data_IF_403966507813
#
_entry.id   IF_403966507813
#
_cell.length_a   1.000
_cell.length_b   1.000
_cell.length_c   1.000
_cell.angle_alpha   90.00
_cell.angle_beta   90.00
_cell.angle_gamma   90.00
#
_symmetry.space_group_name_H-M   'P 1'
#
loop_
_entity.id
_entity.type
_entity.pdbx_description
1 polymer ?
#
# COMPACT_ATOMS: atom_id res chain seq x y z
N UNK A 1 -5.65 13.72 -22.91
CA UNK A 1 -4.53 14.33 -21.99
C UNK A 1 -3.61 13.15 -21.86
N UNK A 2 -1.99 13.75 -22.25
CA UNK A 2 -0.74 13.16 -22.08
C UNK A 2 -0.66 12.72 -20.53
N UNK A 3 0.30 11.90 -20.05
CA UNK A 3 0.30 11.28 -18.87
C UNK A 3 1.50 11.80 -17.59
N UNK A 4 2.07 13.50 -18.62
CA UNK A 4 2.50 14.16 -18.08
C UNK A 4 1.69 15.22 -17.68
N UNK A 5 0.02 15.77 -18.65
CA UNK A 5 -0.84 16.55 -18.00
C UNK A 5 -1.52 15.83 -17.32
N UNK A 6 -1.39 14.58 -16.09
CA UNK A 6 -2.51 14.82 -15.32
C UNK A 6 -2.18 14.53 -13.67
N UNK A 7 -2.55 15.22 -12.95
CA UNK A 7 -2.92 14.77 -11.76
C UNK A 7 -2.04 13.66 -11.13
N UNK A 8 -1.54 13.72 -10.10
CA UNK A 8 -1.17 12.43 -9.04
C UNK A 8 -1.82 11.12 -9.29
N UNK A 9 -2.86 11.79 -8.86
CA UNK A 9 -3.93 10.72 -8.80
C UNK A 9 -4.82 10.10 -10.02
N UNK A 10 -4.70 11.04 -10.97
CA UNK A 10 -4.89 10.77 -12.09
C UNK A 10 -3.75 9.66 -13.08
N UNK A 11 -2.58 9.57 -12.47
CA UNK A 11 -1.47 9.24 -13.20
C UNK A 11 -1.52 8.05 -12.41
N UNK A 12 -2.25 7.57 -11.32
CA UNK A 12 -1.88 6.41 -10.56
C UNK A 12 -3.36 5.81 -10.91
N UNK A 13 -4.50 6.30 -11.75
CA UNK A 13 -5.87 5.62 -11.86
C UNK A 13 -5.49 5.13 -13.29
N UNK A 14 -4.79 5.85 -13.78
CA UNK A 14 -4.23 5.33 -15.34
C UNK A 14 -3.02 4.22 -15.41
N UNK A 15 -2.53 4.28 -14.31
CA UNK A 15 -1.64 2.44 -13.65
C UNK A 15 -2.10 1.40 -13.26
N UNK A 16 -3.23 2.30 -12.98
CA UNK A 16 -4.46 0.56 -12.39
C UNK A 16 -5.15 0.35 -13.60
N UNK A 17 -5.35 1.12 -14.20
CA UNK A 17 -6.30 0.70 -15.72
C UNK A 17 -5.01 -0.28 -16.61
N UNK A 18 -3.98 -0.03 -16.40
CA UNK A 18 -3.12 -0.70 -17.80
C UNK A 18 -2.41 -1.59 -16.93
N UNK A 19 -2.47 -2.13 -15.58
CA UNK A 19 -2.56 -3.29 -14.88
C UNK A 19 -3.59 -3.84 -15.36
N UNK A 20 -5.22 -3.80 -14.91
CA UNK A 20 -5.89 -4.51 -15.06
C UNK A 20 -6.39 -4.85 -16.64
N UNK A 21 -5.25 -4.01 -18.04
CA UNK A 21 -5.64 -4.74 -19.53
C UNK A 21 -4.73 -5.13 -19.64
N UNK A 22 -3.06 -5.66 -18.96
CA UNK A 22 -2.35 -6.79 -19.01
C UNK A 22 -2.53 -7.58 -18.53
N UNK A 23 -3.21 -7.97 -17.36
CA UNK A 23 -3.89 -8.69 -16.93
C UNK A 23 -4.77 -10.18 -17.91
N UNK A 24 -5.92 -8.97 -18.69
CA UNK A 24 -6.60 -9.64 -19.63
C UNK A 24 -6.04 -10.32 -20.79
N UNK A 25 -4.65 -10.11 -21.19
CA UNK A 25 -3.62 -10.86 -22.51
C UNK A 25 -3.53 -12.08 -21.41
N UNK A 26 -3.58 -12.18 -20.19
CA UNK A 26 -3.17 -13.90 -19.38
C UNK A 26 -4.09 -15.30 -19.43
N UNK A 27 -3.39 -15.97 -19.12
CA UNK A 27 -4.13 -17.06 -19.33
C UNK A 27 -5.63 -17.14 -17.93
N UNK A 28 -6.13 -17.20 -18.24
CA UNK A 28 -8.09 -17.58 -17.53
C UNK A 28 -7.70 -18.05 -15.84
N UNK A 29 -7.12 -18.91 -15.82
CA UNK A 29 -6.72 -19.84 -14.93
C UNK A 29 -6.02 -19.61 -14.01
N UNK A 30 -5.25 -18.34 -13.73
CA UNK A 30 -4.42 -18.24 -12.58
C UNK A 30 -4.74 -16.43 -11.96
N UNK A 31 -4.94 -16.69 -10.39
CA UNK A 31 -5.24 -15.59 -9.78
C UNK A 31 -4.25 -14.47 -10.16
N UNK A 32 -4.02 -13.21 -10.30
CA UNK A 32 -3.13 -12.53 -10.38
C UNK A 32 -2.47 -11.90 -9.42
N UNK A 33 -1.51 -11.92 -9.22
CA UNK A 33 -0.52 -11.06 -7.93
C UNK A 33 -0.17 -9.51 -8.23
N UNK A 34 -1.67 -8.54 -7.63
CA UNK A 34 -0.83 -6.89 -7.70
C UNK A 34 -0.06 -6.39 -7.05
N UNK A 35 0.72 -5.44 -7.86
CA UNK A 35 1.77 -4.85 -6.79
C UNK A 35 1.62 -3.43 -6.80
N UNK A 36 1.34 -2.61 -5.67
CA UNK A 36 1.22 -0.92 -5.86
C UNK A 36 2.45 -0.83 -4.96
N UNK A 37 3.13 0.48 -5.69
CA UNK A 37 4.26 0.22 -4.56
C UNK A 37 4.32 2.01 -4.49
N UNK A 38 3.77 2.61 -3.46
CA UNK A 38 3.38 3.94 -2.72
C UNK A 38 2.31 4.71 -3.61
N UNK A 39 1.57 3.65 -3.38
CA UNK A 39 0.11 4.25 -4.40
C UNK A 39 -0.34 5.56 -3.50
N UNK A 40 -0.48 6.01 -2.69
CA UNK A 40 -0.94 7.19 -1.93
C UNK A 40 0.14 8.31 -1.74
N UNK A 41 1.62 7.79 -2.18
CA UNK A 41 2.52 9.07 -1.82
C UNK A 41 2.12 10.26 -2.37
N UNK A 42 2.32 11.38 -1.93
CA UNK A 42 2.25 12.53 -2.33
C UNK A 42 0.79 13.02 -2.47
N UNK A 43 -0.38 12.74 -2.19
CA UNK A 43 -1.71 12.72 -2.26
C UNK A 43 -2.03 13.43 -1.32
N UNK A 44 -3.19 14.14 -1.53
CA UNK A 44 -4.03 14.56 -0.10
C UNK A 44 -4.83 13.91 -0.21
N UNK A 45 -5.63 13.78 1.73
CA UNK A 45 -6.34 12.84 2.05
C UNK A 45 -7.14 11.95 1.11
N UNK A 46 -7.90 13.09 0.46
CA UNK A 46 -9.04 12.51 -0.25
C UNK A 46 -8.78 11.84 -1.45
N UNK A 47 -7.88 12.54 -2.28
CA UNK A 47 -7.47 11.44 -3.29
C UNK A 47 -6.60 10.04 -3.07
N UNK A 48 -6.44 10.19 -2.06
CA UNK A 48 -5.60 9.23 -1.04
C UNK A 48 -6.50 7.72 -0.87
N UNK A 49 -7.81 8.45 -0.20
CA UNK A 49 -8.94 7.92 -0.01
C UNK A 49 -9.63 7.07 -1.74
N UNK A 50 -9.73 8.30 -2.31
CA UNK A 50 -10.03 7.50 -3.82
C UNK A 50 -9.06 6.21 -4.09
N UNK A 51 -7.85 6.58 -4.17
CA UNK A 51 -6.58 5.33 -4.90
C UNK A 51 -6.79 3.99 -3.93
N UNK A 52 -7.02 4.01 -2.64
CA UNK A 52 -7.22 3.20 -1.44
C UNK A 52 -8.36 2.39 -2.01
N UNK A 53 -9.97 3.31 -2.48
CA UNK A 53 -10.64 2.44 -3.09
C UNK A 53 -10.91 1.67 -3.97
N UNK A 54 -9.88 2.31 -5.11
CA UNK A 54 -9.54 1.93 -5.92
C UNK A 54 -8.64 0.52 -6.39
N UNK A 55 -8.04 0.42 -4.97
CA UNK A 55 -7.01 -0.63 -4.99
C UNK A 55 -7.97 -1.67 -4.67
N UNK A 56 -8.98 -1.62 -3.31
CA UNK A 56 -9.57 -2.91 -2.91
C UNK A 56 -10.66 -3.17 -4.05
N UNK A 57 -11.38 -2.39 -4.49
CA UNK A 57 -12.08 -2.86 -5.87
C UNK A 57 -11.62 -3.88 -6.80
N UNK A 58 -10.52 -3.30 -7.26
CA UNK A 58 -9.51 -3.84 -7.98
C UNK A 58 -9.17 -5.51 -7.56
N UNK A 59 -9.38 -5.48 -6.47
CA UNK A 59 -8.56 -6.38 -5.57
C UNK A 59 -9.74 -7.74 -5.61
N UNK A 60 -10.71 -7.50 -5.39
CA UNK A 60 -11.96 -7.97 -5.49
C UNK A 60 -12.45 -8.22 -6.57
N UNK A 61 -12.08 -7.63 -7.81
CA UNK A 61 -12.59 -7.89 -8.86
C UNK A 61 -11.79 -8.75 -9.81
N UNK A 62 -10.52 -8.74 -9.68
CA UNK A 62 -9.51 -9.68 -9.74
C UNK A 62 -9.60 -10.61 -9.49
N UNK A 63 -10.36 -10.86 -8.12
CA UNK A 63 -10.31 -12.22 -7.71
C UNK A 63 -8.42 -12.66 -6.96
N UNK A 64 -8.14 -12.22 -7.16
CA UNK A 64 -6.35 -12.14 -6.73
C UNK A 64 -6.13 -11.79 -5.73
N UNK A 65 -4.32 -12.10 -5.10
CA UNK A 65 -3.72 -11.16 -4.12
C UNK A 65 -3.15 -9.91 -4.93
N UNK A 66 -2.97 -8.80 -3.72
CA UNK A 66 -2.05 -8.07 -3.85
C UNK A 66 -1.05 -7.82 -2.58
N UNK A 67 0.07 -6.89 -3.31
CA UNK A 67 1.03 -6.36 -1.90
C UNK A 67 0.87 -4.81 -2.50
N UNK A 68 1.09 -4.51 -1.27
CA UNK A 68 1.18 -2.60 -1.25
C UNK A 68 2.11 -2.50 -0.54
N UNK A 69 3.03 -1.74 -0.97
CA UNK A 69 4.10 -1.05 0.12
C UNK A 69 3.83 0.76 0.15
N UNK A 70 3.65 1.03 1.01
CA UNK A 70 3.22 2.06 1.73
C UNK A 70 4.34 2.54 3.55
N UNK A 71 4.58 3.68 3.12
CA UNK A 71 4.64 4.68 4.58
C UNK A 71 3.52 5.43 5.30
N UNK A 72 2.42 5.52 4.46
CA UNK A 72 1.06 6.00 5.01
C UNK A 72 0.42 4.62 5.92
N UNK A 73 -0.05 5.55 6.59
CA UNK A 73 -0.81 4.70 7.87
C UNK A 73 -2.18 4.39 7.76
N UNK A 74 -2.95 4.63 7.36
CA UNK A 74 -3.91 5.34 6.24
C UNK A 74 -4.30 4.53 5.52
N UNK A 75 -3.54 4.67 4.49
CA UNK A 75 -3.22 3.52 3.72
C UNK A 75 -3.20 2.66 4.20
N UNK A 76 -2.04 1.63 4.77
CA UNK A 76 -2.02 0.37 5.00
C UNK A 76 -3.46 -0.06 6.23
N UNK A 77 -3.74 0.63 6.86
CA UNK A 77 -5.18 0.51 7.52
C UNK A 77 -6.50 -0.08 6.71
N UNK A 78 -6.27 0.57 5.75
CA UNK A 78 -7.78 0.79 4.81
C UNK A 78 -7.61 -0.01 3.69
N UNK A 79 -6.12 -0.97 3.44
CA UNK A 79 -5.84 -1.84 2.03
C UNK A 79 -5.80 -3.22 2.22
N UNK A 80 -5.32 -3.35 4.15
CA UNK A 80 -4.43 -4.52 3.89
C UNK A 80 -4.94 -5.54 5.08
N UNK A 81 -4.75 -7.02 4.84
CA UNK A 81 -5.36 -7.67 5.80
C UNK A 81 -3.99 -8.34 6.70
N UNK A 82 -3.13 -8.50 5.94
CA UNK A 82 -1.71 -8.61 6.70
C UNK A 82 -0.89 -7.44 6.21
N UNK A 83 0.19 -7.38 7.36
CA UNK A 83 1.19 -6.31 7.53
C UNK A 83 2.26 -6.90 7.82
N UNK A 84 3.38 -6.33 6.93
CA UNK A 84 4.96 -6.99 7.47
C UNK A 84 5.25 -5.79 7.54
N UNK A 85 6.26 -5.61 8.33
CA UNK A 85 7.29 -4.36 8.93
C UNK A 85 9.11 -4.27 8.48
N UNK A 86 9.15 -4.01 7.76
CA UNK A 86 10.36 -3.97 7.14
C UNK A 86 11.48 -2.66 7.14
N UNK A 87 12.75 -2.74 8.02
CA UNK A 87 13.60 -2.02 8.65
C UNK A 87 14.32 -2.43 8.82
N UNK A 88 15.75 -1.62 8.07
CA UNK A 88 16.97 -2.23 8.10
C UNK A 88 17.50 -3.44 7.19
N UNK A 89 16.47 -3.50 6.32
CA UNK A 89 16.78 -4.64 5.40
C UNK A 89 16.18 -5.68 5.74
N UNK A 90 15.58 -5.90 7.19
CA UNK A 90 14.75 -7.15 7.83
C UNK A 90 13.28 -6.83 8.22
N UNK A 91 13.04 -8.01 8.16
CA UNK A 91 11.18 -8.12 8.63
C UNK A 91 11.42 -8.26 10.36
N UNK A 92 10.91 -7.07 10.83
CA UNK A 92 10.63 -6.73 11.92
C UNK A 92 9.62 -7.26 12.42
N UNK A 93 8.52 -7.52 12.51
CA UNK A 93 6.80 -8.05 12.32
C UNK A 93 6.03 -8.27 11.56
N UNK A 94 5.30 -9.17 11.70
CA UNK A 94 4.08 -9.69 10.59
C UNK A 94 2.69 -9.92 11.79
N UNK A 95 1.92 -9.76 10.90
CA UNK A 95 0.99 -10.00 11.61
C UNK A 95 -0.57 -9.41 10.80
N UNK A 96 -1.72 -9.75 10.97
CA UNK A 96 -3.07 -9.49 10.93
C UNK A 96 -3.04 -8.21 11.02
N UNK A 97 -3.88 -6.77 10.22
CA UNK A 97 -4.13 -5.79 10.40
C UNK A 97 -4.64 -5.22 11.78
N UNK A 98 -5.60 -6.43 12.30
CA UNK A 98 -6.15 -5.89 13.93
C UNK A 98 -5.18 -5.84 14.45
N UNK A 99 -4.43 -6.77 14.72
CA UNK A 99 -2.92 -7.45 15.35
C UNK A 99 -2.17 -6.25 15.20
N UNK A 100 -1.74 -5.59 14.48
CA UNK A 100 -0.87 -4.71 13.91
C UNK A 100 -1.75 -3.24 14.74
N UNK A 101 -3.26 -3.05 14.58
CA UNK A 101 -3.49 -1.44 15.33
C UNK A 101 -3.63 -1.84 17.11
N UNK A 102 -3.61 -2.91 17.46
CA UNK A 102 -3.27 -3.54 18.71
C UNK A 102 -1.51 -3.37 19.21
N UNK A 103 -0.65 -4.01 18.18
CA UNK A 103 0.20 -4.04 18.96
C UNK A 103 1.29 -2.88 19.67
N UNK A 104 2.00 -4.09 20.59
CA UNK A 104 2.93 -3.31 21.36
C UNK A 104 4.55 -3.46 21.07
N UNK A 105 4.44 -3.91 20.00
CA UNK A 105 5.71 -4.58 19.58
C UNK A 105 6.25 -3.15 19.20
N UNK A 106 8.10 -2.73 19.70
CA UNK A 106 8.22 -2.01 19.56
C UNK A 106 8.63 -0.68 18.35
N UNK A 107 8.58 -1.57 17.64
CA UNK A 107 9.01 -1.32 15.87
C UNK A 107 7.57 -0.37 15.49
N UNK A 108 6.16 -1.37 15.42
CA UNK A 108 5.33 -1.53 15.08
C UNK A 108 4.51 -0.07 16.07
N UNK A 109 4.76 0.33 17.33
CA UNK A 109 4.19 0.86 18.13
C UNK A 109 4.95 2.85 17.68
N UNK A 110 6.36 2.81 17.25
CA UNK A 110 7.10 3.90 16.89
C UNK A 110 6.00 4.38 15.69
N UNK A 111 6.50 3.43 14.75
CA UNK A 111 5.58 3.87 13.23
C UNK A 111 4.02 4.29 13.45
N UNK A 112 3.05 3.59 14.19
CA UNK A 112 1.64 3.67 14.01
C UNK A 112 1.57 5.32 15.01
N UNK A 113 2.78 5.16 16.28
CA UNK A 113 2.22 6.55 16.41
C UNK A 113 3.38 7.98 16.43
N UNK A 114 4.27 7.69 15.45
CA UNK A 114 5.44 8.97 14.92
C UNK A 114 5.87 9.36 15.65
N UNK A 115 6.37 8.38 16.78
CA UNK A 115 7.31 8.52 17.85
C UNK A 115 9.00 8.79 17.25
N UNK A 116 9.33 9.58 18.44
CA UNK A 116 10.69 9.97 17.59
C UNK A 116 11.46 9.09 18.51
N UNK A 117 11.26 8.24 20.26
CA UNK A 117 11.78 7.36 20.25
C UNK A 117 11.33 6.51 20.10
N UNK A 118 12.35 4.93 20.04
CA UNK A 118 11.73 3.75 19.91
C UNK A 118 13.39 2.72 19.00
N UNK A 119 12.81 2.31 18.60
CA UNK A 119 14.10 1.09 17.71
C UNK A 119 15.07 1.46 16.16
N UNK A 120 13.58 2.59 15.54
CA UNK A 120 13.94 3.25 14.24
C UNK A 120 14.56 4.65 14.54
N UNK A 121 15.69 4.47 14.01
CA UNK A 121 16.40 5.65 14.24
C UNK A 121 16.65 6.53 12.93
N UNK A 122 16.28 7.10 12.06
CA UNK A 122 17.01 7.98 11.20
C UNK A 122 18.23 8.30 10.92
N UNK A 123 18.96 7.86 10.24
CA UNK A 123 20.32 8.13 10.43
C UNK A 123 20.43 9.70 9.63
N UNK A 124 19.76 10.16 9.15
CA UNK A 124 20.13 11.79 8.47
C UNK A 124 19.30 12.54 7.94
N UNK A 125 18.53 13.15 9.43
CA UNK A 125 17.60 13.91 9.55
C UNK A 125 18.66 15.49 9.94
#
# INVERSE_FOLDING_TARGET
>A
KLPNELSGGMQKRVSFARALITDQTLNTNTKPLLLFDEPTAGLDPIASSRIEDLINKTNNKANGSSIVVSHVLSTIERTSDKVLMLYGGKFRWAGSIDEFKESNDPYVFQFRHGKLDGPMQPKDI
#
